data_IF_079987918007
#
_entry.id   IF_079987918007
#
_cell.length_a   1.000
_cell.length_b   1.000
_cell.length_c   1.000
_cell.angle_alpha   90.00
_cell.angle_beta   90.00
_cell.angle_gamma   90.00
#
_symmetry.space_group_name_H-M   'P 1'
#
loop_
_entity.id
_entity.type
_entity.pdbx_description
1 polymer ?
#
# COMPACT_ATOMS: atom_id res chain seq x y z
N UNK A 1 20.12 54.12 33.20
CA UNK A 1 20.13 52.75 32.31
C UNK A 1 19.69 52.94 30.94
N UNK A 2 19.68 53.38 29.99
CA UNK A 2 18.74 53.51 28.49
C UNK A 2 19.65 51.92 27.81
N UNK A 3 18.39 50.97 27.87
CA UNK A 3 18.52 49.88 27.02
C UNK A 3 18.65 50.41 25.40
N UNK A 4 19.57 49.86 24.55
CA UNK A 4 19.49 50.09 23.34
C UNK A 4 18.86 49.08 22.82
N UNK A 5 17.27 49.31 22.98
CA UNK A 5 16.89 48.04 21.60
C UNK A 5 17.05 48.48 20.07
N UNK A 6 17.64 47.40 19.86
CA UNK A 6 18.10 47.48 17.84
C UNK A 6 17.24 46.86 17.26
N UNK A 7 15.94 47.42 17.16
CA UNK A 7 15.17 46.36 16.20
C UNK A 7 15.67 45.79 14.88
N UNK A 8 15.08 45.08 14.35
CA UNK A 8 15.05 44.29 12.89
C UNK A 8 15.27 45.44 11.71
N UNK A 9 16.59 45.44 11.02
CA UNK A 9 16.33 46.08 9.66
C UNK A 9 15.46 45.45 8.75
N UNK A 10 14.70 46.38 7.63
CA UNK A 10 13.95 45.72 6.52
C UNK A 10 14.79 44.94 5.81
N UNK A 11 16.00 44.92 5.47
CA UNK A 11 17.12 43.90 4.73
C UNK A 11 16.93 42.61 5.68
N UNK A 12 17.43 42.43 6.86
CA UNK A 12 16.77 41.42 7.60
C UNK A 12 15.98 40.33 7.37
N UNK A 13 14.68 40.94 7.60
CA UNK A 13 13.38 40.13 6.97
C UNK A 13 13.38 40.03 6.46
N UNK A 14 13.68 40.67 4.89
CA UNK A 14 13.70 40.19 3.68
C UNK A 14 14.38 39.34 2.68
N UNK A 15 16.37 39.17 3.41
CA UNK A 15 16.64 38.18 3.62
C UNK A 15 16.24 36.93 4.16
N UNK A 16 15.85 37.11 5.16
CA UNK A 16 14.82 35.92 5.88
C UNK A 16 13.79 35.09 5.30
N UNK A 17 13.02 35.91 4.94
CA UNK A 17 11.92 35.87 3.67
C UNK A 17 12.07 34.73 2.64
N UNK A 18 13.23 35.61 1.90
CA UNK A 18 13.75 34.64 1.05
C UNK A 18 14.15 33.13 1.08
N UNK A 19 15.27 33.06 2.24
CA UNK A 19 15.32 31.79 2.59
C UNK A 19 14.17 30.79 3.19
N UNK A 20 13.17 31.49 3.73
CA UNK A 20 12.19 30.89 3.84
C UNK A 20 11.53 29.79 2.52
N UNK A 21 11.30 31.26 1.63
CA UNK A 21 10.65 30.79 0.34
C UNK A 21 11.51 29.13 -0.33
N UNK A 22 12.98 30.01 -0.26
CA UNK A 22 13.30 28.76 -1.05
C UNK A 22 13.52 27.45 0.05
N UNK A 23 13.43 27.44 1.17
CA UNK A 23 13.36 25.92 1.98
C UNK A 23 12.17 25.48 1.57
N UNK A 24 10.78 26.39 1.65
CA UNK A 24 9.61 25.91 1.34
C UNK A 24 9.31 24.96 0.18
N UNK A 25 10.15 25.64 -1.09
CA UNK A 25 9.86 25.14 -2.65
C UNK A 25 10.68 23.24 -2.33
N UNK A 26 11.45 23.08 -1.50
CA UNK A 26 11.94 21.63 -1.33
C UNK A 26 11.38 20.53 -0.24
N UNK A 27 10.28 21.58 0.68
CA UNK A 27 9.95 20.83 1.54
C UNK A 27 8.97 19.93 0.61
N UNK A 28 7.91 20.65 0.27
CA UNK A 28 6.39 20.06 -0.10
C UNK A 28 6.41 19.16 -0.76
N UNK A 29 7.26 18.76 -2.11
CA UNK A 29 7.54 17.43 -2.98
C UNK A 29 7.99 16.34 -1.97
N UNK A 30 8.37 16.39 -1.15
CA UNK A 30 8.75 15.25 -0.16
C UNK A 30 7.86 14.80 0.64
N UNK A 31 7.24 15.88 1.33
CA UNK A 31 5.62 15.67 1.76
C UNK A 31 4.43 15.00 0.94
N UNK A 32 4.55 15.03 -0.44
CA UNK A 32 3.46 14.69 -1.70
C UNK A 32 3.56 12.79 -1.26
N UNK A 33 4.79 12.47 -1.54
CA UNK A 33 5.50 11.21 -1.54
C UNK A 33 5.07 10.60 -0.58
N UNK A 34 5.25 10.82 0.67
CA UNK A 34 4.86 10.25 1.92
C UNK A 34 3.43 9.97 2.05
N UNK A 35 2.55 11.17 1.86
CA UNK A 35 1.30 11.29 2.00
C UNK A 35 1.04 9.73 1.04
N UNK A 36 1.06 9.87 -0.20
CA UNK A 36 0.90 8.65 -1.09
C UNK A 36 1.08 7.13 -0.95
N UNK A 37 2.17 7.20 0.20
CA UNK A 37 2.71 6.02 0.44
C UNK A 37 2.05 5.41 1.67
N UNK A 38 1.40 6.50 2.27
CA UNK A 38 0.72 6.21 3.89
C UNK A 38 -0.42 5.58 3.26
N UNK A 39 -1.16 5.89 1.99
CA UNK A 39 -2.64 5.59 1.34
C UNK A 39 -2.48 4.19 0.86
N UNK A 40 -1.42 3.90 0.23
CA UNK A 40 -0.93 2.29 0.00
C UNK A 40 -0.93 1.45 1.20
N UNK A 41 -0.40 1.99 2.53
CA UNK A 41 0.02 1.40 3.70
C UNK A 41 -1.62 1.65 4.10
N UNK A 42 -2.61 2.53 4.26
CA UNK A 42 -3.65 2.28 4.97
C UNK A 42 -4.57 1.46 4.10
N UNK A 43 -4.32 1.05 2.73
CA UNK A 43 -5.27 -0.07 2.26
C UNK A 43 -5.01 -1.27 2.25
N UNK A 44 -3.78 -1.73 2.65
CA UNK A 44 -3.15 -2.83 2.70
C UNK A 44 -4.62 -4.13 4.20
N UNK A 45 -4.28 -3.25 4.85
CA UNK A 45 -5.35 -4.12 6.15
C UNK A 45 -6.44 -5.03 5.74
N UNK A 46 -7.07 -4.13 4.91
CA UNK A 46 -8.79 -4.55 3.95
C UNK A 46 -8.73 -5.84 3.50
N UNK A 47 -7.37 -6.16 2.86
CA UNK A 47 -7.30 -7.76 2.37
C UNK A 47 -7.04 -8.93 3.78
N UNK A 48 -6.94 -8.49 4.88
CA UNK A 48 -6.85 -9.31 6.24
C UNK A 48 -8.39 -9.95 5.53
N UNK A 49 -9.70 -9.24 5.37
CA UNK A 49 -10.71 -10.18 4.97
C UNK A 49 -10.66 -11.61 3.99
N UNK A 50 -9.88 -11.30 3.51
CA UNK A 50 -9.58 -12.35 2.27
C UNK A 50 -8.49 -13.41 2.31
N UNK A 51 -7.97 -13.42 3.75
CA UNK A 51 -6.41 -13.95 3.65
C UNK A 51 -7.01 -15.02 4.31
N UNK A 52 -8.06 -14.86 5.16
CA UNK A 52 -8.45 -16.21 6.08
C UNK A 52 -9.01 -17.32 5.77
N UNK A 53 -10.01 -16.76 4.55
CA UNK A 53 -10.75 -17.58 3.82
C UNK A 53 -10.06 -18.40 2.99
N UNK A 54 -8.87 -17.73 2.18
CA UNK A 54 -8.04 -18.48 1.65
C UNK A 54 -6.86 -19.22 2.04
N UNK A 55 -6.73 -18.87 3.47
CA UNK A 55 -5.66 -19.90 3.79
C UNK A 55 -6.88 -21.27 4.35
N UNK A 56 -7.49 -20.64 4.52
CA UNK A 56 -8.72 -22.22 5.40
C UNK A 56 -8.74 -22.89 4.11
N UNK A 57 -9.28 -22.38 2.69
CA UNK A 57 -9.35 -23.39 1.53
C UNK A 57 -8.30 -24.07 1.24
N UNK A 58 -6.60 -23.68 1.70
CA UNK A 58 -5.21 -24.38 0.88
C UNK A 58 -5.64 -25.49 2.27
N UNK A 59 -5.50 -25.28 3.34
CA UNK A 59 -5.40 -25.91 4.80
C UNK A 59 -6.56 -27.10 4.53
N UNK A 60 -7.66 -26.95 3.85
CA UNK A 60 -8.64 -27.75 3.50
C UNK A 60 -8.03 -28.93 2.95
N UNK A 61 -7.85 -28.13 1.34
CA UNK A 61 -8.48 -28.92 0.11
C UNK A 61 -6.99 -28.77 -0.89
N UNK A 62 -6.03 -27.95 -0.18
CA UNK A 62 -4.59 -27.60 -1.11
C UNK A 62 -4.81 -26.82 -2.69
N UNK A 63 -6.24 -26.15 -2.32
CA UNK A 63 -6.96 -25.32 -3.43
C UNK A 63 -6.95 -23.90 -2.91
N UNK A 64 -6.29 -23.03 -4.18
CA UNK A 64 -6.87 -21.53 -3.85
C UNK A 64 -8.16 -21.18 -4.39
N UNK A 65 -8.89 -20.06 -3.85
CA UNK A 65 -10.40 -19.81 -4.14
C UNK A 65 -9.86 -18.84 -5.84
N UNK A 66 -10.70 -19.14 -6.42
CA UNK A 66 -10.19 -18.91 -8.15
C UNK A 66 -11.31 -17.03 -8.05
N UNK A 67 -12.00 -17.10 -7.23
CA UNK A 67 -12.63 -15.60 -6.94
C UNK A 67 -13.45 -15.33 -5.15
N UNK A 68 -13.76 -14.50 -5.64
CA UNK A 68 -14.78 -13.83 -4.36
C UNK A 68 -15.68 -14.39 -3.38
N UNK A 69 -16.27 -15.14 -5.16
CA UNK A 69 -17.42 -16.01 -4.64
C UNK A 69 -17.08 -17.33 -3.94
N UNK A 70 -16.07 -17.85 -4.09
CA UNK A 70 -15.58 -19.09 -3.70
C UNK A 70 -14.75 -18.79 -2.39
N UNK A 71 -14.22 -17.23 -2.31
CA UNK A 71 -13.48 -17.13 -1.32
C UNK A 71 -14.85 -16.87 0.06
N UNK A 72 -15.70 -16.96 -0.36
CA UNK A 72 -16.74 -16.33 0.46
C UNK A 72 -17.22 -15.06 0.99
N UNK A 73 -16.62 -14.62 0.08
CA UNK A 73 -16.38 -12.57 0.19
C UNK A 73 -17.70 -11.99 -0.46
N UNK A 74 -17.84 -10.77 -0.47
CA UNK A 74 -18.62 -9.93 -1.69
C UNK A 74 -18.33 -9.84 -2.73
N UNK A 75 -18.91 -9.46 -3.63
CA UNK A 75 -18.56 -8.83 -5.00
C UNK A 75 -17.37 -7.89 -4.70
N UNK A 76 -16.41 -7.50 -5.35
CA UNK A 76 -15.54 -7.07 -5.50
C UNK A 76 -15.35 -5.58 -5.25
N UNK A 77 -16.30 -4.93 -6.00
CA UNK A 77 -16.75 -3.69 -5.69
C UNK A 77 -17.33 -3.15 -4.37
N UNK A 78 -17.61 -3.97 -3.49
CA UNK A 78 -18.69 -4.14 -1.94
C UNK A 78 -17.61 -4.03 -1.17
N UNK A 79 -16.11 -4.58 -1.39
CA UNK A 79 -15.26 -4.31 -0.57
C UNK A 79 -14.31 -3.48 -0.44
N UNK A 80 -14.77 -2.11 0.19
CA UNK A 80 -14.30 -1.02 -0.49
C UNK A 80 -13.62 -0.63 1.02
N UNK A 81 -13.34 0.56 0.78
CA UNK A 81 -12.55 1.94 1.90
C UNK A 81 -11.87 2.85 1.69
N UNK A 82 -11.90 4.06 2.53
CA UNK A 82 -11.30 5.42 1.89
C UNK A 82 -10.80 5.21 0.81
N UNK A 83 -9.82 4.68 0.54
CA UNK A 83 -9.03 4.36 -0.78
C UNK A 83 -8.69 3.14 -1.35
N UNK A 84 -9.66 2.63 -1.37
CA UNK A 84 -9.88 1.15 -2.06
C UNK A 84 -11.46 1.36 -2.57
N UNK A 85 -11.27 1.34 -3.73
CA UNK A 85 -12.65 1.16 -4.87
C UNK A 85 -13.05 -0.49 -5.11
N UNK A 86 -11.84 -1.03 -4.71
CA UNK A 86 -12.66 -2.50 -5.54
C UNK A 86 -11.66 -3.62 -4.63
N UNK A 87 -12.03 -4.88 -4.24
CA UNK A 87 -10.92 -5.82 -3.65
C UNK A 87 -11.25 -6.98 -4.28
N UNK A 88 -10.28 -7.77 -5.81
CA UNK A 88 -10.75 -8.50 -6.07
C UNK A 88 -9.77 -9.72 -5.75
N UNK A 89 -10.54 -11.26 -5.37
CA UNK A 89 -9.53 -12.13 -5.26
C UNK A 89 -9.87 -13.35 -6.83
N UNK A 90 -8.88 -13.50 -6.82
CA UNK A 90 -8.05 -14.36 -8.05
C UNK A 90 -7.17 -15.30 -8.12
N UNK A 91 -7.44 -16.64 -8.45
CA UNK A 91 -6.43 -17.75 -7.94
C UNK A 91 -5.89 -17.99 -6.48
N UNK A 92 -6.16 -17.16 -5.75
CA UNK A 92 -5.84 -16.64 -4.09
C UNK A 92 -5.01 -15.82 -4.50
N UNK A 93 -5.01 -14.95 -5.58
CA UNK A 93 -4.48 -13.56 -5.32
C UNK A 93 -5.19 -12.61 -4.56
N UNK A 94 -4.70 -11.53 -4.11
CA UNK A 94 -5.59 -10.66 -3.52
C UNK A 94 -5.61 -9.32 -4.28
N UNK A 95 -6.62 -8.82 -5.06
CA UNK A 95 -5.65 -7.56 -6.06
C UNK A 95 -6.68 -6.30 -5.07
N UNK A 96 -5.90 -5.20 -4.50
CA UNK A 96 -6.26 -4.30 -4.01
C UNK A 96 -6.48 -3.01 -5.40
N UNK A 97 -7.50 -2.28 -5.50
CA UNK A 97 -7.93 -1.29 -7.01
C UNK A 97 -7.92 0.22 -5.90
N UNK A 98 -7.14 0.55 -5.84
CA UNK A 98 -7.33 1.58 -5.36
C UNK A 98 -8.19 2.93 -6.01
N UNK A 99 -8.90 3.63 -5.11
CA UNK A 99 -9.93 4.34 -5.52
C UNK A 99 -10.66 5.42 -4.59
N UNK A 100 -11.70 6.04 -4.97
CA UNK A 100 -12.82 6.65 -3.51
C UNK A 100 -11.40 8.24 -3.63
N UNK A 101 -11.36 8.37 -2.41
CA UNK A 101 -10.61 9.28 -2.01
C UNK A 101 -8.60 9.29 -2.27
N UNK A 102 -8.47 7.75 -2.41
CA UNK A 102 -6.92 8.12 -3.28
C UNK A 102 -6.78 8.74 -4.00
N UNK A 103 -5.22 9.11 -3.76
CA UNK A 103 -4.31 10.33 -4.60
C UNK A 103 -4.79 9.80 -5.84
N UNK A 104 -4.81 10.85 -6.88
CA UNK A 104 -4.58 10.55 -8.61
C UNK A 104 -3.50 10.10 -8.99
N UNK A 105 -2.26 9.91 -8.54
CA UNK A 105 -1.41 9.14 -8.66
C UNK A 105 -1.70 7.50 -8.52
N UNK A 106 -2.04 7.31 -7.33
CA UNK A 106 -2.70 5.67 -7.02
C UNK A 106 -3.78 5.28 -7.72
N UNK A 107 -4.88 5.98 -7.79
CA UNK A 107 -6.03 6.08 -8.29
C UNK A 107 -6.36 4.76 -9.64
N UNK A 108 -7.04 3.93 -9.14
CA UNK A 108 -7.14 3.09 -10.48
C UNK A 108 -5.66 1.86 -10.57
N UNK A 109 -4.99 1.81 -9.86
CA UNK A 109 -3.90 1.10 -9.65
C UNK A 109 -3.92 0.03 -8.86
N UNK A 110 -3.73 -0.93 -8.69
CA UNK A 110 -3.61 -2.36 -7.98
C UNK A 110 -2.65 -2.37 -6.97
N UNK A 111 -2.55 -3.17 -6.73
CA UNK A 111 -1.18 -3.62 -5.43
C UNK A 111 -2.38 -4.80 -5.06
N UNK A 112 -0.95 -6.12 -5.26
CA UNK A 112 -1.59 -7.71 -5.47
C UNK A 112 -0.65 -7.87 -4.28
N UNK A 113 -1.68 -9.07 -3.51
CA UNK A 113 -0.89 -9.66 -2.20
C UNK A 113 -1.03 -11.17 -2.36
N UNK A 114 -0.37 -11.72 -2.89
CA UNK A 114 0.35 -12.92 -3.30
C UNK A 114 0.42 -14.35 -2.09
N UNK A 115 -0.04 -15.22 -2.19
CA UNK A 115 0.02 -16.07 -1.37
C UNK A 115 1.52 -16.70 -1.66
N UNK A 116 2.38 -17.06 -0.83
CA UNK A 116 3.48 -17.99 -0.92
C UNK A 116 3.10 -19.04 -0.08
N UNK A 117 3.73 -20.38 -0.52
CA UNK A 117 2.97 -21.52 0.49
C UNK A 117 4.11 -22.52 0.45
N UNK A 118 3.83 -23.68 0.98
CA UNK A 118 4.87 -24.69 0.88
C UNK A 118 3.94 -26.22 0.41
N UNK A 119 4.52 -26.33 -0.77
CA UNK A 119 3.83 -27.22 -1.45
C UNK A 119 3.35 -29.00 -0.80
N UNK A 120 4.40 -29.07 -0.35
CA UNK A 120 4.31 -30.14 0.71
C UNK A 120 3.85 -29.98 1.93
N UNK A 121 3.04 -28.94 2.46
CA UNK A 121 2.89 -28.92 3.70
C UNK A 121 1.70 -28.15 3.78
N UNK A 122 0.92 -28.73 4.78
CA UNK A 122 -0.76 -27.84 4.37
C UNK A 122 -0.79 -27.54 5.92
N UNK A 123 0.29 -27.77 6.92
CA UNK A 123 0.52 -27.07 8.19
C UNK A 123 0.94 -25.91 8.12
N UNK A 124 1.67 -25.62 7.50
CA UNK A 124 2.70 -24.08 7.67
C UNK A 124 1.77 -23.36 6.99
N UNK A 125 1.53 -22.16 7.89
CA UNK A 125 0.89 -20.75 7.13
C UNK A 125 1.26 -20.47 6.20
N UNK A 126 -0.11 -19.75 5.22
CA UNK A 126 0.48 -18.76 4.13
C UNK A 126 1.02 -17.58 4.33
N UNK A 127 2.25 -17.80 3.87
CA UNK A 127 2.90 -16.46 3.83
C UNK A 127 2.48 -15.12 3.26
N UNK A 128 2.05 -13.82 3.21
CA UNK A 128 1.73 -12.68 2.49
C UNK A 128 2.37 -12.41 1.53
N UNK A 129 2.93 -12.38 0.40
CA UNK A 129 3.80 -11.62 -0.39
C UNK A 129 3.13 -9.81 -1.14
N UNK A 130 3.46 -9.03 -0.73
CA UNK A 130 3.11 -7.63 -1.03
C UNK A 130 3.55 -7.64 -2.67
N UNK A 131 2.71 -6.89 -3.54
CA UNK A 131 3.53 -6.49 -4.50
C UNK A 131 4.86 -6.91 -5.39
N UNK A 132 5.98 -6.02 -5.33
CA UNK A 132 7.21 -6.76 -6.45
C UNK A 132 7.97 -7.75 -4.97
N UNK A 133 7.72 -7.74 -3.91
CA UNK A 133 8.24 -8.71 -3.06
C UNK A 133 8.93 -9.52 -3.16
N UNK A 134 9.91 -10.50 -2.98
CA UNK A 134 10.25 -11.91 -2.97
C UNK A 134 9.58 -13.22 -1.78
N UNK A 135 9.47 -14.09 -2.20
CA UNK A 135 8.72 -15.23 -1.39
C UNK A 135 9.90 -15.37 0.28
N UNK A 136 9.59 -15.45 1.14
CA UNK A 136 10.30 -16.24 2.22
C UNK A 136 10.70 -17.79 1.57
N UNK A 137 12.39 -17.85 2.03
CA UNK A 137 12.94 -19.17 1.73
C UNK A 137 11.92 -20.45 1.56
N UNK A 138 12.26 -21.36 0.87
CA UNK A 138 11.67 -22.90 0.42
C UNK A 138 9.74 -22.22 0.17
N UNK A 139 9.71 -20.97 0.19
CA UNK A 139 7.93 -21.04 -0.28
C UNK A 139 7.88 -20.37 -1.75
N UNK A 140 6.73 -21.11 -2.24
CA UNK A 140 6.46 -20.66 -3.91
C UNK A 140 5.21 -19.94 -3.36
N UNK A 141 5.52 -18.91 -4.33
CA UNK A 141 4.18 -17.68 -4.96
C UNK A 141 3.66 -18.42 -5.39
N UNK A 142 2.28 -18.67 -5.14
CA UNK A 142 1.38 -18.57 -6.07
C UNK A 142 0.50 -17.32 -6.96
N UNK A 143 -0.05 -17.64 -8.37
CA UNK A 143 -0.77 -16.37 -8.76
C UNK A 143 -0.10 -15.30 -9.42
N UNK A 144 -1.02 -14.40 -10.18
CA UNK A 144 0.01 -13.93 -11.02
C UNK A 144 -0.28 -12.38 -10.28
N UNK A 145 1.43 -11.56 -10.24
CA UNK A 145 1.23 -10.12 -9.88
C UNK A 145 0.83 -9.25 -10.73
N UNK A 146 -0.54 -8.53 -10.71
CA UNK A 146 -0.84 -7.38 -11.29
C UNK A 146 -0.64 -5.92 -10.45
N UNK A 147 0.54 -6.00 -9.40
CA UNK A 147 1.01 -4.72 -8.70
C UNK A 147 1.34 -3.51 -10.12
N UNK A 148 1.12 -2.59 -10.05
CA UNK A 148 1.02 -1.73 -10.93
C UNK A 148 1.12 -0.12 -10.42
N UNK A 149 1.30 -0.43 -9.04
CA UNK A 149 1.59 1.06 -8.00
C UNK A 149 2.77 1.49 -8.57
N UNK A 150 3.29 2.35 -8.55
CA UNK A 150 4.74 3.07 -9.29
C UNK A 150 5.56 3.05 -7.40
N UNK A 151 6.49 2.49 -7.76
CA UNK A 151 7.82 1.71 -6.86
C UNK A 151 7.89 2.62 -5.65
N UNK A 152 7.96 4.31 -6.00
CA UNK A 152 8.17 5.37 -5.06
C UNK A 152 7.16 4.98 -3.98
N UNK A 153 6.38 4.54 -4.07
CA UNK A 153 4.72 4.30 -3.66
C UNK A 153 4.69 3.58 -3.03
N UNK A 154 5.11 2.39 -3.05
CA UNK A 154 5.20 1.39 -2.48
C UNK A 154 6.06 1.14 -1.16
N UNK A 155 5.16 1.00 -0.12
CA UNK A 155 5.86 0.29 1.33
C UNK A 155 7.65 -0.78 1.02
N UNK A 156 8.35 -0.47 1.86
CA UNK A 156 9.70 -1.15 1.90
C UNK A 156 8.87 -2.89 1.35
N UNK A 157 8.25 -3.53 2.21
CA UNK A 157 7.42 -4.64 2.58
C UNK A 157 7.23 -5.22 1.07
N UNK A 158 6.62 -4.20 0.50
CA UNK A 158 6.01 -4.53 -1.43
C UNK A 158 7.17 -4.14 -2.34
N UNK A 159 8.06 -3.97 -1.91
CA UNK A 159 9.37 -4.00 -3.18
C UNK A 159 10.23 -4.96 -3.30
#
# INVERSE_FOLDING_TARGET
MKSNQTGFSAIEMMVVVAIIGILAMIAIPSQMGRIIKEQVVAAIPLADIAKEPIAASWKAAKTLPVDNKEAALPAAEKVVSNFVSALEVKDGVINITFGNKAHPKIAGKILSLRPAVIEESQVVPIAWVCGNAKAPNQMTIKGENKTNVPDEYLPQLCR
#
